data_IF_523464251683
#
_entry.id   IF_523464251683
#
_cell.length_a   1.000
_cell.length_b   1.000
_cell.length_c   1.000
_cell.angle_alpha   90.00
_cell.angle_beta   90.00
_cell.angle_gamma   90.00
#
_symmetry.space_group_name_H-M   'P 1'
#
loop_
_entity.id
_entity.type
_entity.pdbx_description
1 polymer ?
#
# COMPACT_ATOMS: atom_id res chain seq x y z
N UNK A 1 -9.83 15.80 0.49
CA UNK A 1 -8.79 14.97 0.54
C UNK A 1 -8.89 14.55 1.45
N UNK A 2 -8.73 13.06 2.02
CA UNK A 2 -8.22 12.18 3.21
C UNK A 2 -7.09 11.93 2.77
N UNK A 3 -5.92 12.17 4.17
CA UNK A 3 -4.70 12.00 4.18
C UNK A 3 -4.42 10.38 4.65
N UNK A 4 -3.91 9.56 4.75
CA UNK A 4 -3.45 8.25 5.15
C UNK A 4 -2.29 8.10 5.21
N UNK A 5 -2.10 7.12 6.45
CA UNK A 5 -0.24 6.60 6.27
C UNK A 5 -0.57 5.65 5.67
N UNK A 6 0.11 4.89 4.93
CA UNK A 6 0.33 3.61 4.17
C UNK A 6 1.53 2.92 5.10
N UNK A 7 1.35 1.48 5.81
CA UNK A 7 2.12 0.53 6.54
C UNK A 7 2.44 -0.18 5.55
N UNK A 8 3.99 -0.82 5.37
CA UNK A 8 4.87 -1.75 4.30
C UNK A 8 3.37 -3.20 4.30
N UNK A 9 2.83 -3.53 4.92
CA UNK A 9 1.77 -4.37 5.13
C UNK A 9 1.14 -4.29 3.67
N UNK A 10 0.44 -3.61 3.98
CA UNK A 10 -0.50 -2.52 2.51
C UNK A 10 0.25 -2.85 1.45
N UNK A 11 1.32 -2.48 1.20
CA UNK A 11 2.35 -3.00 -0.17
C UNK A 11 2.61 -4.27 -0.32
N UNK A 12 2.89 -5.14 1.05
CA UNK A 12 2.91 -6.55 0.71
C UNK A 12 2.29 -7.11 0.45
N UNK A 13 0.81 -6.81 0.63
CA UNK A 13 -0.70 -7.55 0.47
C UNK A 13 -0.81 -7.25 -1.21
N UNK A 14 -0.44 -6.06 -1.54
CA UNK A 14 -0.86 -5.80 -2.76
C UNK A 14 -0.06 -6.46 -4.18
N UNK A 15 1.28 -7.33 -3.30
CA UNK A 15 2.50 -7.74 -4.27
C UNK A 15 1.77 -9.55 -4.34
N UNK A 16 1.84 -9.84 -3.34
CA UNK A 16 1.55 -11.36 -3.20
C UNK A 16 0.36 -11.96 -3.36
N UNK A 17 0.12 -13.03 -4.69
CA UNK A 17 -1.38 -13.65 -5.08
C UNK A 17 -1.97 -14.06 -4.29
N UNK A 18 -1.61 -14.59 -3.29
CA UNK A 18 -2.07 -15.35 -2.10
C UNK A 18 -3.00 -14.77 -0.53
N UNK A 19 -2.23 -13.38 -0.82
CA UNK A 19 -2.38 -12.90 0.34
C UNK A 19 -4.12 -12.79 0.78
N UNK A 20 -4.77 -12.97 1.75
CA UNK A 20 -5.90 -12.67 2.14
C UNK A 20 -6.44 -11.06 1.91
N UNK A 21 -5.69 -10.22 1.95
CA UNK A 21 -5.82 -8.64 1.58
C UNK A 21 -5.56 -7.96 0.49
N UNK A 22 -4.92 -8.78 -0.34
CA UNK A 22 -4.42 -8.22 -1.80
C UNK A 22 -5.45 -7.47 -2.53
N UNK A 23 -6.62 -7.49 -2.40
CA UNK A 23 -7.97 -6.95 -2.83
C UNK A 23 -8.26 -5.80 -2.67
N UNK A 24 -8.58 -5.73 -1.32
CA UNK A 24 -8.29 -4.56 -0.38
C UNK A 24 -7.57 -3.46 -0.42
N UNK A 25 -6.30 -3.94 -0.69
CA UNK A 25 -5.21 -3.16 -1.19
C UNK A 25 -4.80 -2.30 -2.12
N UNK A 26 -4.93 -3.43 -3.21
CA UNK A 26 -5.08 -2.77 -4.36
C UNK A 26 -6.59 -2.11 -4.71
N UNK A 27 -7.01 -2.05 -3.75
CA UNK A 27 -8.51 -1.38 -4.10
C UNK A 27 -8.20 0.32 -3.21
N UNK A 28 -7.10 0.36 -1.87
CA UNK A 28 -6.91 1.24 -1.53
C UNK A 28 -6.02 2.26 -2.73
N UNK A 29 -4.86 1.22 -3.05
CA UNK A 29 -3.90 2.26 -3.92
C UNK A 29 -4.53 2.53 -5.17
N UNK A 30 -5.51 1.63 -5.77
CA UNK A 30 -6.24 2.34 -6.87
C UNK A 30 -7.07 3.97 -6.60
N UNK A 31 -7.36 3.60 -5.44
CA UNK A 31 -7.81 5.61 -5.37
C UNK A 31 -6.77 6.63 -5.18
N UNK A 32 -5.63 6.06 -4.83
CA UNK A 32 -4.23 7.01 -5.03
C UNK A 32 -4.06 7.50 -6.35
N UNK A 33 -3.69 6.66 -7.56
CA UNK A 33 -3.77 6.72 -8.45
C UNK A 33 -4.69 7.34 -9.56
N UNK A 34 -5.73 7.71 -8.71
CA UNK A 34 -7.42 8.37 -9.24
C UNK A 34 -7.12 9.55 -8.59
N UNK A 35 -6.30 10.40 -7.74
CA UNK A 35 -6.40 11.28 -7.00
C UNK A 35 -7.48 11.55 -5.93
N UNK A 36 -8.08 10.67 -5.97
CA UNK A 36 -8.92 10.36 -3.94
C UNK A 36 -8.96 10.80 -3.19
N UNK A 37 -7.25 9.98 -2.80
CA UNK A 37 -7.00 9.89 -1.55
C UNK A 37 -4.97 10.50 -1.84
N UNK A 38 -4.65 10.65 -0.64
CA UNK A 38 -3.44 11.72 -0.63
C UNK A 38 -2.21 10.01 0.21
N UNK A 39 -1.70 9.30 -0.28
CA UNK A 39 -1.05 8.33 0.59
C UNK A 39 0.43 8.90 1.13
N UNK A 40 0.52 8.79 2.46
CA UNK A 40 1.87 9.32 2.66
C UNK A 40 2.77 7.93 3.06
N UNK A 41 4.00 8.15 2.97
CA UNK A 41 4.96 6.98 3.54
C UNK A 41 6.04 7.73 4.67
N UNK A 42 6.21 6.91 5.41
CA UNK A 42 7.61 7.00 6.12
C UNK A 42 9.00 6.48 5.42
N UNK A 43 10.39 6.97 5.05
CA UNK A 43 11.59 7.36 4.22
C UNK A 43 11.99 5.50 4.69
N UNK A 44 11.80 4.89 5.53
CA UNK A 44 12.04 3.86 5.81
C UNK A 44 10.75 2.86 4.95
N UNK A 45 9.86 2.94 4.49
CA UNK A 45 8.80 1.99 4.02
C UNK A 45 9.13 1.44 3.07
N UNK A 46 9.94 1.90 1.91
CA UNK A 46 10.62 0.87 1.08
C UNK A 46 12.47 -0.02 1.56
N UNK A 47 12.81 -0.16 2.50
CA UNK A 47 13.09 -1.45 2.68
C UNK A 47 12.35 -2.22 3.29
N UNK A 48 11.28 -1.70 4.19
CA UNK A 48 10.60 -2.77 4.78
C UNK A 48 10.09 -3.61 3.82
N UNK A 49 9.58 -3.19 2.55
CA UNK A 49 8.80 -3.87 0.90
C UNK A 49 9.81 -4.88 0.75
N UNK A 50 10.82 -3.99 0.79
CA UNK A 50 11.81 -4.79 -0.43
C UNK A 50 12.34 -6.16 0.38
N UNK A 51 12.06 -5.96 1.71
CA UNK A 51 12.91 -7.82 2.48
C UNK A 51 11.90 -8.20 2.59
N UNK A 52 10.09 -8.23 1.88
CA UNK A 52 9.68 -8.56 2.27
C UNK A 52 9.06 -9.55 1.21
N UNK A 53 9.79 -9.21 0.05
CA UNK A 53 9.89 -9.82 -1.29
C UNK A 53 10.89 -11.03 -1.65
#
# INVERSE_FOLDING_TARGET
MTKLIVDASVVIASLLPDEPYRDPALQLLSQFLLDDLKLLTVPLLKYEVTNAV
#
